data_IF_919771464398
#
_entry.id   IF_919771464398
#
_cell.length_a   1.000
_cell.length_b   1.000
_cell.length_c   1.000
_cell.angle_alpha   90.00
_cell.angle_beta   90.00
_cell.angle_gamma   90.00
#
_symmetry.space_group_name_H-M   'P 1'
#
loop_
_entity.id
_entity.type
_entity.pdbx_description
1 polymer ?
#
# COMPACT_ATOMS: atom_id res chain seq x y z
N UNK A 1 -3.54 -25.11 -53.85
CA UNK A 1 -4.60 -24.06 -53.78
C UNK A 1 -4.89 -23.01 -52.52
N UNK A 2 -4.27 -22.26 -52.05
CA UNK A 2 -4.26 -20.75 -52.85
C UNK A 2 -5.33 -20.04 -52.54
N UNK A 3 -5.59 -19.15 -51.90
CA UNK A 3 -4.94 -18.12 -51.49
C UNK A 3 -5.21 -17.32 -49.88
N UNK A 4 -4.85 -17.37 -48.97
CA UNK A 4 -3.49 -15.49 -48.87
C UNK A 4 -4.38 -14.71 -48.70
N UNK A 5 -4.55 -14.25 -47.69
CA UNK A 5 -4.73 -12.52 -47.26
C UNK A 5 -4.58 -12.35 -45.84
N UNK A 6 -3.17 -11.64 -45.45
CA UNK A 6 -3.15 -10.86 -44.15
C UNK A 6 -3.50 -9.36 -44.31
N UNK A 7 -3.97 -8.52 -43.21
CA UNK A 7 -3.49 -7.13 -43.59
C UNK A 7 -2.75 -7.17 -42.30
N UNK A 8 -1.30 -6.69 -42.49
CA UNK A 8 -0.67 -5.49 -42.20
C UNK A 8 -0.75 -4.44 -42.27
N UNK A 9 -1.08 -3.55 -41.29
CA UNK A 9 -1.32 -2.25 -40.92
C UNK A 9 -1.72 -1.60 -39.82
N UNK A 10 -0.10 -1.99 -39.46
CA UNK A 10 0.03 -0.60 -38.50
C UNK A 10 1.99 -0.36 -38.00
N UNK A 11 2.44 -0.34 -39.64
CA UNK A 11 4.05 -0.48 -39.54
C UNK A 11 4.94 0.83 -40.29
N UNK A 12 3.98 1.40 -40.92
CA UNK A 12 4.23 2.23 -41.77
C UNK A 12 4.78 3.81 -41.43
N UNK A 13 3.84 4.38 -40.19
CA UNK A 13 4.20 5.83 -39.43
C UNK A 13 5.60 5.27 -38.65
N UNK A 14 6.12 4.51 -38.26
CA UNK A 14 7.71 4.09 -37.23
C UNK A 14 8.59 4.38 -37.51
N UNK A 15 9.30 4.50 -39.33
CA UNK A 15 10.42 4.42 -39.63
C UNK A 15 10.66 5.58 -40.70
N UNK A 16 9.65 6.80 -40.59
CA UNK A 16 10.16 7.86 -41.53
C UNK A 16 10.87 9.04 -40.86
N UNK A 17 10.68 9.16 -38.96
CA UNK A 17 11.05 10.17 -38.52
C UNK A 17 12.26 10.29 -37.48
N UNK A 18 13.48 8.93 -38.41
CA UNK A 18 14.50 8.70 -37.47
C UNK A 18 15.63 8.73 -37.87
N UNK A 19 16.05 9.31 -39.14
CA UNK A 19 17.11 10.48 -39.93
C UNK A 19 16.86 11.61 -39.93
N UNK A 20 17.29 12.20 -38.53
CA UNK A 20 17.84 13.85 -38.86
C UNK A 20 17.92 14.02 -36.98
N UNK A 21 18.90 14.15 -36.05
CA UNK A 21 18.82 14.43 -34.85
C UNK A 21 19.79 13.20 -34.00
N UNK A 22 20.86 13.06 -33.56
CA UNK A 22 21.46 12.89 -32.61
C UNK A 22 21.30 11.54 -32.12
N UNK A 23 21.48 10.32 -31.93
CA UNK A 23 21.11 9.11 -31.25
C UNK A 23 21.76 8.99 -30.29
N UNK A 24 22.07 9.57 -29.16
CA UNK A 24 22.41 9.43 -27.69
C UNK A 24 21.53 10.03 -25.93
N UNK A 25 21.14 10.18 -26.72
CA UNK A 25 20.23 10.80 -25.69
C UNK A 25 18.53 10.23 -25.35
N UNK A 26 18.25 9.22 -26.03
CA UNK A 26 16.98 8.91 -25.66
C UNK A 26 16.69 7.94 -25.54
N UNK A 27 17.57 6.74 -24.98
CA UNK A 27 17.10 5.32 -24.54
C UNK A 27 17.01 5.56 -23.27
N UNK A 28 17.41 6.39 -22.08
CA UNK A 28 17.66 5.84 -20.82
C UNK A 28 16.28 6.90 -20.32
N UNK A 29 15.56 8.07 -21.13
CA UNK A 29 14.38 8.20 -20.77
C UNK A 29 13.37 7.46 -21.42
N UNK A 30 13.24 6.43 -22.22
CA UNK A 30 12.32 5.87 -22.75
C UNK A 30 11.92 4.02 -21.84
N UNK A 31 13.49 3.67 -21.14
CA UNK A 31 13.39 2.60 -20.02
C UNK A 31 12.98 3.27 -18.81
N UNK A 32 13.43 4.34 -18.40
CA UNK A 32 12.73 4.95 -16.70
C UNK A 32 11.13 5.45 -17.11
N UNK A 33 10.46 5.26 -18.07
CA UNK A 33 8.80 5.05 -18.46
C UNK A 33 8.21 3.67 -18.05
N UNK A 34 8.87 2.78 -18.13
CA UNK A 34 8.05 1.84 -18.66
C UNK A 34 7.54 0.82 -17.47
N UNK A 35 7.57 1.95 -16.08
CA UNK A 35 6.74 1.60 -14.78
C UNK A 35 5.43 2.19 -15.01
N UNK A 36 5.57 3.40 -15.68
CA UNK A 36 3.83 4.42 -15.72
C UNK A 36 3.30 3.86 -16.55
N UNK A 37 3.43 2.39 -17.05
CA UNK A 37 2.01 2.28 -17.98
C UNK A 37 2.14 0.72 -17.86
N UNK A 38 2.04 -0.02 -16.39
CA UNK A 38 1.21 -0.76 -16.26
C UNK A 38 -0.28 -0.86 -16.80
N UNK A 39 -0.42 -1.26 -18.00
CA UNK A 39 -1.89 -1.72 -18.42
C UNK A 39 -2.72 -2.04 -17.37
N UNK A 40 -4.15 -1.54 -17.08
CA UNK A 40 -4.93 -1.74 -15.83
C UNK A 40 -4.87 -2.91 -16.01
N UNK A 41 -4.54 -3.75 -14.89
CA UNK A 41 -4.60 -5.39 -15.21
C UNK A 41 -6.07 -5.61 -15.24
N UNK A 42 -6.19 -6.20 -16.58
CA UNK A 42 -7.17 -6.93 -16.99
C UNK A 42 -7.65 -7.81 -15.88
N UNK A 43 -9.05 -7.28 -15.23
CA UNK A 43 -9.31 -8.47 -14.09
C UNK A 43 -9.54 -9.29 -13.53
N UNK A 44 -8.17 -10.21 -13.19
CA UNK A 44 -8.22 -11.21 -12.97
C UNK A 44 -9.35 -11.53 -11.89
N UNK A 45 -10.87 -12.43 -12.56
CA UNK A 45 -11.81 -12.47 -11.75
C UNK A 45 -12.13 -12.38 -10.86
N UNK A 46 -12.93 -11.13 -9.76
CA UNK A 46 -13.21 -11.43 -8.74
C UNK A 46 -13.21 -12.90 -8.28
N UNK A 47 -12.44 -13.37 -7.59
CA UNK A 47 -12.10 -14.36 -6.71
C UNK A 47 -13.30 -14.06 -5.37
N UNK A 48 -14.30 -14.97 -5.42
CA UNK A 48 -15.56 -14.41 -4.92
C UNK A 48 -15.11 -15.17 -3.17
N UNK A 49 -14.08 -15.45 -2.66
CA UNK A 49 -13.02 -15.16 -1.72
C UNK A 49 -11.82 -15.51 -1.47
N UNK A 50 -11.22 -14.28 -1.78
CA UNK A 50 -9.73 -13.94 -1.73
C UNK A 50 -9.43 -13.56 -0.04
N UNK A 51 -8.17 -13.71 0.42
CA UNK A 51 -7.94 -13.24 1.31
C UNK A 51 -7.38 -11.88 1.36
N UNK A 52 -7.54 -11.04 1.86
CA UNK A 52 -7.55 -9.81 1.61
C UNK A 52 -6.99 -8.99 3.85
N UNK A 53 -6.02 -7.58 3.60
CA UNK A 53 -5.76 -6.94 4.32
C UNK A 53 -6.97 -5.88 4.89
N UNK A 54 -7.56 -6.20 5.85
CA UNK A 54 -8.90 -4.83 6.11
C UNK A 54 -7.93 -4.27 6.87
N UNK A 55 -8.30 -3.16 7.24
CA UNK A 55 -7.45 -1.70 7.88
C UNK A 55 -8.54 -0.98 8.78
N UNK A 56 -8.40 -0.97 9.76
CA UNK A 56 -9.51 -0.28 10.84
C UNK A 56 -8.14 0.78 11.09
N UNK A 57 -8.57 2.46 11.37
CA UNK A 57 -8.39 3.14 11.88
C UNK A 57 -8.84 4.06 12.58
N UNK A 58 -7.88 3.90 13.73
CA UNK A 58 -9.06 5.03 14.98
C UNK A 58 -8.22 6.26 15.19
N UNK A 59 -8.41 7.56 15.22
CA UNK A 59 -8.14 8.48 15.48
C UNK A 59 -7.39 8.73 16.85
N UNK A 60 -6.50 9.00 16.99
CA UNK A 60 -5.56 9.20 18.06
C UNK A 60 -5.24 10.62 18.72
N UNK A 61 -5.36 11.17 17.80
CA UNK A 61 -4.74 12.70 17.52
C UNK A 61 -5.61 13.92 17.18
N UNK A 62 -5.76 15.06 18.21
CA UNK A 62 -7.24 16.30 17.35
C UNK A 62 -5.88 16.80 16.33
N UNK A 63 -4.69 16.89 15.86
CA UNK A 63 -3.72 17.02 14.86
C UNK A 63 -4.13 16.31 13.86
N UNK A 64 -5.05 15.04 13.91
CA UNK A 64 -5.16 13.83 12.86
C UNK A 64 -6.44 13.99 12.37
N UNK A 65 -7.18 13.64 11.02
CA UNK A 65 -8.42 14.05 10.48
C UNK A 65 -8.96 12.65 9.76
N UNK A 66 -9.42 12.42 9.87
CA UNK A 66 -10.03 11.00 9.43
C UNK A 66 -10.58 11.29 7.46
N UNK A 67 -11.15 12.73 7.16
CA UNK A 67 -10.91 12.56 5.87
C UNK A 67 -9.74 13.13 5.34
N UNK A 68 -8.68 13.64 6.00
CA UNK A 68 -7.28 13.94 4.96
C UNK A 68 -6.63 12.29 5.07
N UNK A 69 -7.18 11.25 6.07
CA UNK A 69 -6.54 10.18 5.76
C UNK A 69 -6.88 9.41 4.56
N UNK A 70 -8.46 9.22 4.38
CA UNK A 70 -9.50 9.23 3.56
C UNK A 70 -8.39 9.19 1.89
N UNK A 71 -8.58 10.56 1.89
CA UNK A 71 -8.04 11.48 0.79
C UNK A 71 -6.42 10.19 0.43
N UNK A 72 -5.69 10.24 1.16
CA UNK A 72 -4.36 9.87 1.21
C UNK A 72 -4.77 8.33 0.87
N UNK A 73 -5.51 7.09 1.35
CA UNK A 73 -5.76 6.18 0.90
C UNK A 73 -6.32 5.65 -0.44
N UNK A 74 -6.90 7.01 -0.83
CA UNK A 74 -7.81 6.28 -2.12
C UNK A 74 -6.33 6.29 -2.83
N UNK A 75 -5.40 7.05 -2.70
CA UNK A 75 -4.39 7.19 -3.95
C UNK A 75 -3.60 5.91 -3.82
N UNK A 76 -3.91 4.91 -3.38
CA UNK A 76 -3.40 3.55 -3.16
C UNK A 76 -3.94 2.63 -3.82
N UNK A 77 -4.99 2.96 -4.65
CA UNK A 77 -6.41 2.48 -5.25
C UNK A 77 -6.90 1.64 -4.33
N UNK A 78 -7.39 1.23 -3.28
CA UNK A 78 -7.77 0.26 -2.45
C UNK A 78 -8.85 -0.93 -3.14
N UNK A 79 -9.05 -2.12 -2.97
CA UNK A 79 -9.53 -2.80 -3.54
C UNK A 79 -11.42 -2.64 -3.27
N UNK A 80 -11.14 -2.61 -1.81
CA UNK A 80 -12.23 -1.86 -0.88
C UNK A 80 -12.07 -0.96 -0.61
N UNK A 81 -12.60 0.14 -0.99
CA UNK A 81 -13.16 1.67 -0.93
C UNK A 81 -13.10 1.34 0.65
N UNK A 82 -12.36 2.77 0.85
CA UNK A 82 -12.65 3.11 2.25
C UNK A 82 -13.66 3.85 2.57
N UNK A 83 -14.46 3.74 3.73
CA UNK A 83 -15.70 4.51 4.43
C UNK A 83 -15.26 4.98 5.87
N UNK A 84 -15.43 6.05 6.29
CA UNK A 84 -15.76 6.72 7.64
C UNK A 84 -16.94 5.99 8.26
N UNK A 85 -16.57 4.69 9.01
CA UNK A 85 -17.66 3.86 9.83
C UNK A 85 -17.80 4.33 11.09
N UNK A 86 -17.29 5.41 11.70
CA UNK A 86 -17.53 6.36 12.87
C UNK A 86 -16.91 7.88 12.51
N UNK A 87 -17.53 9.09 13.78
CA UNK A 87 -17.08 10.20 13.52
C UNK A 87 -15.02 9.82 13.56
N UNK A 88 -14.65 9.19 14.24
CA UNK A 88 -13.23 8.93 14.51
C UNK A 88 -12.98 7.68 13.37
N UNK A 89 -13.14 7.13 13.07
CA UNK A 89 -13.24 5.76 12.61
C UNK A 89 -13.25 5.60 10.76
N UNK A 90 -12.15 5.45 10.48
CA UNK A 90 -11.90 4.54 8.86
C UNK A 90 -12.06 3.04 8.79
N UNK A 91 -12.59 2.35 7.95
CA UNK A 91 -12.23 1.04 7.75
C UNK A 91 -12.06 1.41 6.07
N UNK A 92 -11.18 -0.16 5.05
CA UNK A 92 -11.20 -0.25 3.97
C UNK A 92 -9.84 -1.64 3.73
N UNK A 93 -10.24 -1.96 2.78
CA UNK A 93 -9.06 -3.19 2.20
C UNK A 93 -8.28 -3.23 0.91
N UNK A 94 -7.35 -4.22 1.47
CA UNK A 94 -6.11 -4.19 0.07
C UNK A 94 -6.47 -5.16 -0.18
N UNK A 95 -5.77 -5.93 -1.17
CA UNK A 95 -5.44 -7.31 -1.70
C UNK A 95 -4.04 -7.35 -1.45
N UNK A 96 -3.18 -6.34 -1.29
CA UNK A 96 -1.60 -6.39 -1.21
C UNK A 96 -1.42 -5.92 -0.22
N UNK A 97 -0.30 -6.62 0.85
CA UNK A 97 0.18 -6.78 1.93
C UNK A 97 1.41 -5.56 1.83
N UNK A 98 1.96 -5.11 0.95
CA UNK A 98 2.44 -4.00 0.72
C UNK A 98 1.62 -2.54 1.11
N UNK A 99 0.96 -2.46 0.33
CA UNK A 99 -0.66 -1.29 0.18
C UNK A 99 -1.00 -1.29 1.52
N UNK A 100 -1.55 -2.59 2.23
CA UNK A 100 -2.48 -2.43 3.48
C UNK A 100 -0.60 -2.13 4.43
N UNK A 101 0.38 -1.98 4.37
CA UNK A 101 1.45 -1.91 5.05
C UNK A 101 1.90 -0.28 4.95
N UNK A 102 2.02 0.09 4.04
CA UNK A 102 1.69 1.65 3.29
C UNK A 102 0.95 2.05 4.17
N UNK A 103 -0.49 2.02 4.03
CA UNK A 103 -1.44 3.02 4.29
C UNK A 103 -1.58 2.58 5.69
N UNK A 104 -1.08 1.96 6.63
CA UNK A 104 -0.70 1.89 8.19
C UNK A 104 0.49 2.22 8.46
N UNK A 105 1.20 2.83 7.52
CA UNK A 105 2.46 3.69 8.12
C UNK A 105 2.34 5.00 7.35
N UNK A 106 1.26 5.10 6.72
CA UNK A 106 1.06 7.01 6.68
C UNK A 106 0.26 7.46 7.58
N UNK A 107 -0.68 6.50 8.04
CA UNK A 107 -1.76 7.10 9.59
C UNK A 107 -0.77 7.11 10.71
N UNK A 108 0.63 6.55 10.89
CA UNK A 108 1.69 7.38 11.70
C UNK A 108 1.92 8.51 12.14
N UNK A 109 1.69 9.16 10.76
CA UNK A 109 2.12 10.13 11.37
C UNK A 109 1.27 10.97 12.36
N UNK A 110 2.88 11.88 13.18
CA UNK A 110 2.31 12.72 14.49
C UNK A 110 1.40 11.55 15.22
N UNK A 111 1.35 10.40 15.33
CA UNK A 111 1.33 9.74 16.06
C UNK A 111 -0.42 9.38 15.93
N UNK A 112 -1.20 10.13 14.76
CA UNK A 112 -2.59 10.34 14.02
C UNK A 112 -3.33 9.60 14.09
N UNK A 113 -3.28 7.80 14.49
CA UNK A 113 -4.21 7.19 14.49
C UNK A 113 -3.39 5.29 14.76
N UNK A 114 -4.57 4.52 15.29
CA UNK A 114 -4.32 3.31 16.00
C UNK A 114 -4.82 2.96 14.45
N UNK A 115 -3.96 1.89 14.54
CA UNK A 115 -4.11 0.91 12.93
C UNK A 115 -4.01 -0.74 13.64
N UNK A 116 -5.69 -1.05 13.66
CA UNK A 116 -5.70 -2.69 12.91
C UNK A 116 -5.57 -2.80 11.74
N UNK A 117 -4.89 -3.84 11.37
CA UNK A 117 -4.76 -4.97 10.12
C UNK A 117 -5.07 -6.30 10.63
N UNK A 118 -6.80 -6.90 9.88
CA UNK A 118 -7.07 -7.58 10.37
C UNK A 118 -6.76 -8.58 8.27
N UNK A 119 -6.03 -10.07 8.74
CA UNK A 119 -5.48 -10.19 7.60
C UNK A 119 -6.79 -11.97 7.63
N UNK A 120 -7.23 -11.99 6.40
CA UNK A 120 -8.38 -12.96 6.28
C UNK A 120 -9.56 -13.31 5.31
N UNK A 121 -10.36 -14.00 5.27
CA UNK A 121 -11.42 -13.65 4.44
C UNK A 121 -12.12 -12.69 4.09
N UNK A 122 -12.98 -12.30 3.17
CA UNK A 122 -13.66 -11.28 3.22
C UNK A 122 -14.49 -11.55 1.89
N UNK A 123 -15.92 -11.57 2.29
CA UNK A 123 -16.91 -11.67 1.44
C UNK A 123 -17.66 -10.38 0.98
N UNK A 124 -17.85 -10.60 -1.07
CA UNK A 124 -18.51 -8.98 -1.18
C UNK A 124 -19.87 -9.77 -1.47
N UNK A 125 -20.68 -8.77 -1.68
CA UNK A 125 -21.94 -8.18 -2.36
C UNK A 125 -21.92 -8.94 -3.71
N UNK A 126 -22.69 -9.80 -4.03
CA UNK A 126 -22.80 -10.46 -5.29
C UNK A 126 -22.71 -9.73 -6.75
N UNK A 127 -23.27 -8.26 -6.34
CA UNK A 127 -23.72 -7.65 -7.36
C UNK A 127 -22.53 -6.42 -7.47
N UNK A 128 -21.23 -6.44 -6.62
CA UNK A 128 -20.63 -5.07 -6.39
C UNK A 128 -20.06 -4.99 -7.58
N UNK A 129 -19.57 -5.89 -8.42
CA UNK A 129 -18.80 -5.33 -9.36
C UNK A 129 -19.31 -4.91 -10.52
N UNK A 130 -20.75 -5.06 -10.69
CA UNK A 130 -21.17 -4.29 -11.77
C UNK A 130 -21.77 -2.45 -11.30
N UNK A 131 -21.58 -1.96 -10.21
CA UNK A 131 -22.12 -0.99 -9.40
C UNK A 131 -20.86 -0.11 -9.41
N UNK A 132 -19.38 -0.48 -9.87
CA UNK A 132 -18.49 0.18 -10.14
C UNK A 132 -17.40 0.62 -8.88
N UNK A 133 -17.98 -0.04 -7.75
CA UNK A 133 -17.28 0.38 -5.94
C UNK A 133 -17.89 -0.43 -4.99
N UNK A 134 -17.05 -1.43 -4.37
CA UNK A 134 -17.48 -1.85 -3.79
C UNK A 134 -16.93 -1.27 -2.25
N UNK A 135 -17.85 -0.96 -1.35
CA UNK A 135 -17.63 -0.27 -0.13
C UNK A 135 -17.71 -1.14 1.03
N UNK A 136 -16.67 -1.43 1.78
CA UNK A 136 -16.16 -1.50 2.86
C UNK A 136 -17.23 -2.27 4.06
N UNK A 137 -18.22 -1.04 4.01
CA UNK A 137 -19.82 -1.42 4.98
C UNK A 137 -20.33 -2.32 4.02
N UNK A 138 -20.43 -2.79 2.75
CA UNK A 138 -21.47 -3.84 2.29
C UNK A 138 -21.23 -5.31 2.26
N UNK A 139 -19.60 -5.40 2.97
CA UNK A 139 -18.29 -6.49 2.98
C UNK A 139 -18.76 -7.19 4.77
N UNK A 140 -19.10 -8.65 4.55
CA UNK A 140 -18.47 -9.04 5.94
C UNK A 140 -17.55 -9.93 5.75
N UNK A 141 -16.85 -10.79 7.10
CA UNK A 141 -15.86 -11.83 6.94
C UNK A 141 -14.91 -11.81 8.29
N UNK A 142 -14.15 -12.42 8.12
CA UNK A 142 -13.19 -12.66 9.22
C UNK A 142 -12.25 -11.58 9.60
N UNK A 143 -11.73 -10.91 8.07
CA UNK A 143 -10.47 -9.78 7.94
C UNK A 143 -11.13 -8.76 8.87
N UNK A 144 -12.87 -8.23 8.84
CA UNK A 144 -13.19 -7.36 9.34
C UNK A 144 -13.11 -7.24 11.08
N UNK A 145 -13.53 -8.63 11.33
CA UNK A 145 -13.70 -8.68 13.14
C UNK A 145 -11.95 -8.65 13.31
N UNK A 146 -10.76 -9.56 12.55
CA UNK A 146 -9.84 -9.44 13.33
C UNK A 146 -8.96 -7.88 12.84
N UNK A 147 -9.71 -7.16 11.94
CA UNK A 147 -9.00 -5.73 12.22
C UNK A 147 -9.20 -4.38 12.99
N UNK A 148 -10.90 -5.32 13.84
CA UNK A 148 -10.96 -4.46 14.74
C UNK A 148 -10.83 -4.78 16.01
N UNK A 149 -11.01 -5.91 16.30
CA UNK A 149 -9.78 -6.89 17.57
C UNK A 149 -8.22 -6.78 17.70
N UNK A 150 -7.77 -5.91 16.52
CA UNK A 150 -6.51 -5.90 16.03
C UNK A 150 -5.98 -4.38 16.74
N UNK A 151 -7.45 -3.06 16.08
CA UNK A 151 -6.90 -1.99 16.44
C UNK A 151 -7.06 -1.20 18.41
N UNK A 152 -8.24 -2.18 18.41
CA UNK A 152 -8.44 -2.50 20.07
C UNK A 152 -7.17 -2.90 21.03
N UNK A 153 -6.29 -3.94 20.41
CA UNK A 153 -4.84 -4.35 20.86
C UNK A 153 -4.42 -3.08 20.60
N UNK A 154 -4.29 -2.72 19.67
CA UNK A 154 -3.04 -1.66 19.20
C UNK A 154 -3.43 0.11 20.14
N UNK A 155 -4.62 0.27 20.70
CA UNK A 155 -4.98 1.03 21.58
C UNK A 155 -4.18 0.78 23.10
N UNK A 156 -4.33 -0.21 22.98
CA UNK A 156 -3.75 -0.93 24.67
C UNK A 156 -2.04 -0.76 25.03
N UNK A 157 -1.53 -0.61 26.29
CA UNK A 157 -0.34 -0.75 26.34
C UNK A 157 0.12 0.61 27.10
N UNK A 158 1.13 0.40 27.76
CA UNK A 158 1.89 1.98 28.37
C UNK A 158 3.24 2.09 27.88
N UNK A 159 3.71 2.38 26.58
CA UNK A 159 2.72 3.51 26.01
C UNK A 159 1.90 2.50 25.41
N UNK A 160 1.14 2.64 24.22
CA UNK A 160 0.49 2.48 23.86
C UNK A 160 0.91 1.95 22.28
N UNK A 161 0.52 0.76 21.55
CA UNK A 161 1.01 0.00 20.81
C UNK A 161 1.25 0.52 19.29
N UNK A 162 0.10 1.02 18.83
CA UNK A 162 0.33 2.07 17.87
C UNK A 162 -0.52 1.29 16.72
N UNK A 163 -0.12 0.16 16.61
CA UNK A 163 -0.42 -0.80 15.52
C UNK A 163 -0.14 -2.29 16.27
N UNK A 164 -1.58 -2.99 15.40
CA UNK A 164 -1.27 -4.56 15.51
C UNK A 164 -1.83 -5.49 14.31
N UNK A 165 -1.90 -6.45 14.08
CA UNK A 165 -1.99 -7.60 13.19
C UNK A 165 -3.14 -8.29 13.90
N UNK A 166 -4.13 -8.76 13.47
CA UNK A 166 -4.22 -10.30 13.84
C UNK A 166 -4.85 -11.12 12.46
N UNK A 167 -5.07 -12.30 12.57
CA UNK A 167 -5.35 -13.26 11.89
C UNK A 167 -5.57 -14.80 12.45
N UNK A 168 -5.90 -16.00 11.52
CA UNK A 168 -6.15 -17.29 11.53
C UNK A 168 -4.98 -17.65 12.99
N UNK A 169 -3.97 -17.80 12.08
CA UNK A 169 -2.44 -18.18 12.86
C UNK A 169 -2.05 -16.51 13.60
N UNK A 170 -2.27 -17.26 14.78
CA UNK A 170 -1.98 -16.44 15.90
C UNK A 170 -0.77 -15.67 15.98
N UNK A 171 0.20 -16.82 15.71
CA UNK A 171 1.64 -16.98 16.14
C UNK A 171 2.55 -15.83 15.13
N UNK A 172 2.11 -16.25 13.45
CA UNK A 172 2.14 -15.24 12.69
C UNK A 172 1.96 -13.66 12.83
N UNK A 173 0.68 -13.96 13.39
CA UNK A 173 -0.08 -12.24 13.67
C UNK A 173 0.92 -11.23 14.75
N UNK A 174 1.23 -12.63 15.33
CA UNK A 174 2.08 -11.57 16.75
C UNK A 174 3.18 -11.21 16.13
N UNK A 175 4.08 -12.26 15.34
CA UNK A 175 5.52 -11.88 14.62
C UNK A 175 5.08 -10.34 13.95
N UNK A 176 3.78 -10.35 13.18
CA UNK A 176 3.95 -9.27 12.04
C UNK A 176 3.42 -8.07 12.81
N UNK A 177 2.82 -8.21 14.20
CA UNK A 177 2.94 -7.15 14.94
C UNK A 177 3.82 -6.70 15.08
N UNK A 178 5.01 -7.32 16.40
CA UNK A 178 5.97 -6.77 16.80
C UNK A 178 6.75 -6.24 15.88
N UNK A 179 6.80 -6.52 14.64
CA UNK A 179 7.93 -5.97 13.51
C UNK A 179 7.02 -4.62 12.81
N UNK A 180 5.62 -4.61 12.29
CA UNK A 180 5.11 -3.61 12.21
C UNK A 180 5.11 -2.80 13.37
N UNK A 181 5.26 -2.62 14.72
CA UNK A 181 5.41 -1.70 15.90
C UNK A 181 6.35 -0.85 15.91
N UNK A 182 7.59 -1.77 15.30
CA UNK A 182 8.98 -1.36 15.58
C UNK A 182 8.79 -0.20 14.08
N UNK A 183 8.32 -0.30 13.01
CA UNK A 183 8.18 0.64 11.82
C UNK A 183 7.08 1.98 12.34
N UNK A 184 5.97 1.25 12.75
CA UNK A 184 5.00 2.45 13.01
C UNK A 184 5.85 3.79 14.01
N UNK A 185 6.69 3.25 14.60
CA UNK A 185 7.32 3.71 15.78
C UNK A 185 8.05 4.98 15.04
N UNK A 186 9.34 4.41 13.98
CA UNK A 186 10.37 5.12 13.26
C UNK A 186 9.13 5.98 12.31
N UNK A 187 8.14 5.79 11.99
CA UNK A 187 6.89 6.73 11.32
C UNK A 187 6.77 7.75 12.03
N UNK A 188 5.81 7.36 13.18
CA UNK A 188 5.55 8.28 14.22
C UNK A 188 6.24 9.28 14.80
N UNK A 189 7.78 9.20 15.39
CA UNK A 189 8.51 10.04 15.76
C UNK A 189 8.98 10.53 15.11
N UNK A 190 9.31 10.84 13.80
CA UNK A 190 9.55 11.13 12.40
C UNK A 190 9.26 12.77 12.56
N UNK A 191 9.82 14.00 12.55
CA UNK A 191 9.22 15.16 12.47
C UNK A 191 8.54 15.74 11.38
N UNK A 192 7.96 17.22 11.21
CA UNK A 192 7.16 17.18 9.64
C UNK A 192 8.75 17.67 8.56
N UNK A 193 9.47 17.93 9.10
CA UNK A 193 10.67 18.13 8.15
C UNK A 193 11.31 16.87 7.33
N UNK A 194 11.42 16.20 8.23
CA UNK A 194 11.48 14.35 7.98
C UNK A 194 10.42 13.54 6.96
N UNK A 195 9.05 14.00 7.61
CA UNK A 195 7.99 13.61 6.82
C UNK A 195 8.14 14.01 5.15
N UNK A 196 8.45 15.86 4.95
CA UNK A 196 8.22 16.44 3.85
C UNK A 196 9.66 15.81 2.88
N UNK A 197 10.05 15.04 3.07
CA UNK A 197 11.80 14.63 2.64
C UNK A 197 11.65 13.71 2.07
N UNK A 198 11.05 12.55 3.10
CA UNK A 198 10.49 11.47 2.44
C UNK A 198 9.54 11.39 1.79
N UNK A 199 8.31 12.13 1.69
CA UNK A 199 7.26 11.63 1.08
C UNK A 199 7.46 12.23 -0.56
N UNK A 200 8.99 12.59 -0.93
CA UNK A 200 8.98 13.16 -2.39
C UNK A 200 10.51 12.15 -3.19
N UNK A 201 10.57 10.82 -2.23
CA UNK A 201 11.38 9.60 -2.35
C UNK A 201 11.06 8.39 -2.47
N UNK A 202 11.20 7.88 -3.59
CA UNK A 202 10.23 6.47 -4.33
C UNK A 202 11.43 5.65 -3.71
N UNK A 203 11.38 5.06 -3.31
CA UNK A 203 12.30 3.77 -2.51
C UNK A 203 12.62 2.78 -4.39
N UNK A 204 13.92 2.41 -4.16
CA UNK A 204 14.75 1.72 -4.73
C UNK A 204 15.52 2.59 -6.30
N UNK A 205 14.53 3.81 -6.27
CA UNK A 205 15.32 4.77 -7.21
C UNK A 205 16.46 5.65 -6.42
N UNK A 206 17.94 5.47 -7.29
CA UNK A 206 18.86 6.35 -6.91
C UNK A 206 18.93 7.67 -7.45
N UNK A 207 19.22 8.38 -7.02
CA UNK A 207 19.86 10.37 -7.62
C UNK A 207 18.75 10.85 -7.10
N UNK A 208 17.63 11.00 -5.94
CA UNK A 208 16.56 11.57 -5.92
C UNK A 208 17.60 12.93 -5.28
N UNK A 209 17.96 12.70 -4.42
CA UNK A 209 18.54 13.66 -3.25
C UNK A 209 18.62 15.04 -3.64
N UNK A 210 18.95 15.06 -5.20
CA UNK A 210 19.35 16.11 -5.47
C UNK A 210 17.79 17.21 -5.79
N UNK A 211 17.03 16.27 -6.45
CA UNK A 211 15.43 16.96 -7.30
C UNK A 211 14.44 17.33 -5.99
N UNK A 212 14.64 16.23 -4.88
CA UNK A 212 14.03 16.57 -3.06
C UNK A 212 14.40 17.86 -2.68
N UNK A 213 15.91 18.35 -2.70
CA UNK A 213 16.57 19.42 -2.19
C UNK A 213 15.82 20.75 -3.31
N UNK A 214 16.01 20.30 -4.73
CA UNK A 214 15.53 21.56 -5.08
C UNK A 214 14.15 21.50 -4.74
N UNK A 215 13.22 20.52 -4.65
CA UNK A 215 11.66 20.98 -4.73
C UNK A 215 11.65 21.52 -3.02
N UNK A 216 12.34 21.41 -2.57
CA UNK A 216 11.64 21.58 -1.00
C UNK A 216 12.77 22.78 -0.66
N UNK A 217 13.86 23.29 -1.36
CA UNK A 217 14.59 24.67 -0.81
C UNK A 217 15.63 24.36 -0.08
N UNK A 218 15.79 23.30 0.07
CA UNK A 218 16.89 23.09 1.26
C UNK A 218 18.23 22.25 0.18
N UNK A 219 19.38 22.41 0.69
CA UNK A 219 20.41 21.42 0.31
C UNK A 219 20.73 20.01 0.32
N UNK A 220 20.92 19.20 -0.65
CA UNK A 220 21.43 18.38 -0.48
C UNK A 220 21.93 17.28 0.79
N UNK A 221 22.69 17.80 1.22
CA UNK A 221 23.13 17.69 2.47
C UNK A 221 22.15 17.51 3.66
N UNK A 222 21.25 18.74 3.83
CA UNK A 222 20.01 18.70 4.46
C UNK A 222 19.54 17.12 4.52
N UNK A 223 19.18 16.86 3.02
CA UNK A 223 18.24 15.73 2.69
C UNK A 223 19.08 14.84 3.15
N UNK A 224 20.13 14.24 3.02
CA UNK A 224 20.85 13.36 3.05
C UNK A 224 20.86 12.86 5.08
N UNK A 225 21.06 13.91 5.62
CA UNK A 225 20.54 14.37 6.85
C UNK A 225 19.42 14.04 7.77
N UNK A 226 18.13 14.04 6.84
CA UNK A 226 16.57 14.35 7.08
C UNK A 226 16.66 12.62 6.96
N UNK A 227 17.09 12.19 5.68
CA UNK A 227 17.32 10.24 5.51
C UNK A 227 17.94 9.85 6.97
N UNK A 228 18.63 10.14 7.05
CA UNK A 228 19.52 9.32 8.61
C UNK A 228 19.01 9.42 9.90
N UNK A 229 18.40 10.74 10.07
CA UNK A 229 17.82 11.04 11.27
C UNK A 229 15.99 10.14 11.51
N UNK A 230 15.61 9.73 10.18
CA UNK A 230 14.20 9.50 9.84
C UNK A 230 14.62 8.03 9.51
N UNK A 231 15.47 7.51 10.12
CA UNK A 231 15.53 6.10 9.72
C UNK A 231 14.99 5.53 8.50
N UNK A 232 15.26 5.94 7.84
CA UNK A 232 14.17 6.17 6.11
C UNK A 232 14.98 4.33 5.87
N UNK A 233 16.45 4.51 5.72
CA UNK A 233 17.08 2.99 4.95
C UNK A 233 16.42 1.83 5.64
N UNK A 234 16.67 2.13 7.06
CA UNK A 234 16.14 0.72 7.97
C UNK A 234 14.47 0.89 7.96
N UNK A 235 13.73 2.07 7.87
CA UNK A 235 12.31 1.68 7.36
C UNK A 235 12.54 0.78 5.91
N UNK A 236 13.27 1.52 4.90
CA UNK A 236 12.71 0.04 3.53
C UNK A 236 13.17 -1.00 3.51
N UNK A 237 14.13 -0.96 4.48
CA UNK A 237 15.12 -2.43 4.37
C UNK A 237 14.07 -3.68 5.16
N UNK A 238 13.09 -3.17 6.20
CA UNK A 238 12.59 -3.94 7.57
C UNK A 238 11.38 -3.90 6.37
N UNK A 239 10.44 -3.02 5.66
CA UNK A 239 8.95 -3.44 5.03
C UNK A 239 9.29 -4.72 4.99
N UNK A 240 9.84 -5.45 3.83
CA UNK A 240 9.75 -6.20 3.21
C UNK A 240 9.61 -7.85 4.29
N UNK A 241 10.57 -7.71 5.57
CA UNK A 241 9.92 -8.73 6.78
C UNK A 241 8.52 -8.60 6.75
N UNK A 242 8.20 -7.32 7.05
CA UNK A 242 6.32 -7.21 7.63
C UNK A 242 6.08 -7.54 6.51
N UNK A 243 5.74 -7.38 4.77
CA UNK A 243 5.39 -7.97 4.22
C UNK A 243 5.40 -9.29 3.92
N UNK A 244 6.26 -10.32 4.17
CA UNK A 244 6.24 -11.14 3.86
C UNK A 244 5.61 -12.21 5.22
N UNK A 245 5.79 -11.49 6.40
CA UNK A 245 4.96 -11.89 7.21
C UNK A 245 3.56 -12.22 7.05
N UNK A 246 2.37 -10.94 6.43
CA UNK A 246 1.55 -10.82 6.09
C UNK A 246 0.74 -11.72 4.93
N UNK A 247 1.69 -11.53 3.83
CA UNK A 247 1.45 -12.53 2.60
C UNK A 247 1.23 -14.11 2.90
N UNK A 248 1.74 -14.53 3.80
CA UNK A 248 2.08 -15.63 4.83
C UNK A 248 0.45 -15.88 5.29
N UNK A 249 0.19 -14.91 6.14
CA UNK A 249 -1.26 -15.10 6.19
C UNK A 249 -2.77 -15.25 4.98
N UNK A 250 -2.27 -14.82 4.25
CA UNK A 250 -2.96 -14.71 2.59
C UNK A 250 -3.02 -16.18 2.40
N UNK A 251 -2.68 -17.33 3.07
CA UNK A 251 -2.86 -18.41 2.22
C UNK A 251 -3.56 -18.99 2.91
N UNK A 252 -4.93 -18.85 2.53
CA UNK A 252 -5.56 -20.20 2.67
C UNK A 252 -5.24 -21.17 2.39
N UNK A 253 -5.31 -22.04 3.52
CA UNK A 253 -5.31 -23.34 4.24
C UNK A 253 -6.04 -24.20 2.79
N UNK A 254 -5.02 -24.94 2.16
CA UNK A 254 -6.14 -25.43 1.29
C UNK A 254 -7.22 -26.21 1.48
N UNK A 255 -8.25 -26.11 1.09
CA UNK A 255 -9.73 -26.61 1.10
C UNK A 255 -9.22 -28.27 1.66
N UNK A 256 -9.40 -28.65 2.75
CA UNK A 256 -8.97 -30.17 3.20
C UNK A 256 -9.93 -30.47 2.23
N UNK A 257 -9.97 -31.17 0.76
CA UNK A 257 -10.62 -31.84 0.36
C UNK A 257 -11.18 -33.05 0.96
N UNK A 258 -12.77 -33.09 1.73
CA UNK A 258 -12.97 -34.24 2.25
C UNK A 258 -12.51 -35.18 1.70
N UNK A 259 -11.92 -36.05 2.43
CA UNK A 259 -11.30 -37.37 1.89
C UNK A 259 -12.73 -38.03 2.81
N UNK A 260 -13.60 -39.06 2.43
CA UNK A 260 -14.48 -39.62 2.96
C UNK A 260 -16.00 -39.55 3.27
#
# INVERSE_FOLDING_TARGET
>A
MTLMRCPAVLSAWYVGFMHIFGLAKYYEIIMSLSWAFELPHFRRGMRHNGSVFVLTFIQRSDTASVPSLLESLEKLNPQVTFAQTYPDEAQGAFESASDALHAALLAAHAHGFWVGIGAGELTFPRFAGALGALNITDCTGDALEFSRLAVEYARGGAPSRGIAVMARDRSLAEMATGSARLLYRVCADRTEAEWRVVRLLVPGVRGQQKAAAAALGITTQAVSRALVRSLWHEEQAARATVVNLLDRMDVAEPSVIAAE
#
